data_IF_776496435755
#
_entry.id   IF_776496435755
#
_cell.length_a   1.000
_cell.length_b   1.000
_cell.length_c   1.000
_cell.angle_alpha   90.00
_cell.angle_beta   90.00
_cell.angle_gamma   90.00
#
_symmetry.space_group_name_H-M   'P 1'
#
loop_
_entity.id
_entity.type
_entity.pdbx_description
1 polymer ?
#
# COMPACT_ATOMS: atom_id res chain seq x y z
N UNK A 1 43.68 20.02 -15.44
CA UNK A 1 42.49 20.05 -14.15
C UNK A 1 41.69 18.56 -14.93
N UNK A 2 41.80 17.73 -16.02
CA UNK A 2 40.58 17.00 -16.20
C UNK A 2 40.98 15.70 -15.25
N UNK A 3 42.16 15.74 -15.64
CA UNK A 3 42.49 14.11 -14.74
C UNK A 3 42.44 13.93 -13.49
N UNK A 4 42.62 14.97 -12.76
CA UNK A 4 41.95 15.19 -11.41
C UNK A 4 40.96 14.34 -10.79
N UNK A 5 39.59 15.09 -11.61
CA UNK A 5 38.15 15.15 -11.24
C UNK A 5 38.19 13.83 -11.66
N UNK A 6 38.28 12.98 -12.62
CA UNK A 6 38.22 11.91 -13.57
C UNK A 6 38.83 10.99 -11.36
N UNK A 7 39.98 10.93 -11.44
CA UNK A 7 41.03 10.11 -10.45
C UNK A 7 40.09 10.53 -8.84
N UNK A 8 39.33 11.73 -8.39
CA UNK A 8 38.35 12.04 -7.46
C UNK A 8 37.16 10.67 -7.79
N UNK A 9 36.33 10.86 -8.31
CA UNK A 9 35.51 10.19 -8.67
C UNK A 9 35.67 8.64 -8.52
N UNK A 10 37.01 8.18 -8.95
CA UNK A 10 36.67 6.90 -9.07
C UNK A 10 37.17 6.36 -7.68
N UNK A 11 38.36 7.02 -6.56
CA UNK A 11 38.43 7.11 -5.48
C UNK A 11 37.19 6.90 -4.78
N UNK A 12 36.17 7.85 -5.08
CA UNK A 12 35.33 7.89 -3.90
C UNK A 12 34.09 7.01 -4.35
N UNK A 13 34.26 6.12 -5.85
CA UNK A 13 33.10 5.44 -5.91
C UNK A 13 33.57 4.11 -5.33
N UNK A 14 35.01 3.53 -5.28
CA UNK A 14 35.88 2.41 -4.36
C UNK A 14 35.67 2.36 -2.90
N UNK A 15 35.75 3.55 -2.49
CA UNK A 15 35.43 3.87 -0.95
C UNK A 15 34.03 3.81 -0.14
N UNK A 16 32.86 4.12 -1.26
CA UNK A 16 31.28 4.10 -1.62
C UNK A 16 31.70 2.33 -1.35
N UNK A 17 31.67 1.94 -2.49
CA UNK A 17 32.16 0.11 -2.45
C UNK A 17 31.98 -0.71 -0.96
N UNK A 18 33.55 -0.08 -0.37
CA UNK A 18 33.94 -0.71 0.61
C UNK A 18 33.25 -0.71 1.44
N UNK A 19 32.40 0.44 1.92
CA UNK A 19 31.61 0.69 3.45
C UNK A 19 30.28 0.21 2.72
N UNK A 20 29.71 -0.36 1.62
CA UNK A 20 28.79 -1.30 0.66
C UNK A 20 29.11 -2.56 1.59
N UNK A 21 30.07 -3.00 1.33
CA UNK A 21 30.76 -4.81 1.59
C UNK A 21 31.24 -4.73 3.26
N UNK A 22 31.39 -3.68 3.82
CA UNK A 22 31.73 -3.86 5.71
C UNK A 22 30.66 -3.44 6.12
N UNK A 23 29.50 -3.14 5.91
CA UNK A 23 27.93 -3.21 6.11
C UNK A 23 27.44 -4.06 6.01
N UNK A 24 27.64 -5.15 4.68
CA UNK A 24 27.08 -6.50 4.53
C UNK A 24 27.36 -7.69 6.00
N UNK A 25 28.98 -7.36 6.00
CA UNK A 25 29.25 -8.28 7.10
C UNK A 25 29.05 -8.21 8.21
N UNK A 26 28.43 -7.05 8.86
CA UNK A 26 28.45 -6.66 9.96
C UNK A 26 26.86 -7.56 10.23
N UNK A 27 25.92 -7.54 9.42
CA UNK A 27 24.86 -7.84 9.39
C UNK A 27 24.54 -9.59 9.23
N UNK A 28 25.82 -10.04 8.51
CA UNK A 28 25.84 -11.69 8.78
C UNK A 28 26.03 -12.31 10.12
N UNK A 29 26.61 -11.46 11.36
CA UNK A 29 27.13 -12.05 12.55
C UNK A 29 26.45 -11.66 13.84
N UNK A 30 25.32 -11.11 13.52
CA UNK A 30 24.24 -10.85 15.09
C UNK A 30 23.36 -12.19 15.20
N UNK A 31 23.96 -12.83 15.68
CA UNK A 31 22.90 -14.06 15.77
C UNK A 31 22.60 -14.02 17.45
N UNK A 32 21.52 -13.76 18.08
CA UNK A 32 20.27 -14.17 19.27
C UNK A 32 20.02 -15.20 19.59
N UNK A 33 20.15 -15.67 20.80
CA UNK A 33 19.82 -16.97 20.83
C UNK A 33 18.34 -16.47 22.07
N UNK A 34 17.84 -17.26 22.16
CA UNK A 34 16.37 -17.30 23.04
C UNK A 34 16.26 -18.47 23.25
N UNK A 35 16.16 -18.87 24.86
CA UNK A 35 15.85 -19.59 25.78
C UNK A 35 14.62 -19.92 26.23
N UNK A 36 13.74 -21.04 26.68
CA UNK A 36 12.71 -21.20 26.76
C UNK A 36 11.97 -20.61 27.77
N UNK A 37 10.24 -21.33 28.09
CA UNK A 37 10.13 -22.50 28.74
C UNK A 37 8.79 -22.68 28.45
N UNK A 38 7.89 -23.90 29.07
CA UNK A 38 7.52 -24.92 29.05
C UNK A 38 6.33 -24.95 28.70
N UNK A 39 5.75 -25.66 28.18
CA UNK A 39 3.52 -26.59 28.26
C UNK A 39 2.94 -25.69 29.32
N UNK A 40 1.82 -25.78 29.17
CA UNK A 40 0.54 -25.77 29.86
C UNK A 40 -0.32 -26.50 29.13
N UNK A 41 -1.12 -27.78 29.52
CA UNK A 41 -2.52 -28.58 29.06
C UNK A 41 -3.49 -28.01 30.03
N UNK A 42 -5.19 -27.73 29.06
CA UNK A 42 -6.19 -27.71 29.31
C UNK A 42 -6.71 -28.62 28.35
N UNK A 43 -7.79 -29.03 28.79
CA UNK A 43 -8.79 -29.78 28.70
C UNK A 43 -10.21 -29.97 28.10
N UNK A 44 -10.40 -31.08 26.79
CA UNK A 44 -11.66 -30.32 25.94
C UNK A 44 -12.78 -31.12 26.96
N UNK A 45 -14.20 -31.05 27.08
CA UNK A 45 -15.68 -31.20 26.84
C UNK A 45 -16.20 -30.69 26.14
N UNK A 46 -16.90 -31.78 25.45
CA UNK A 46 -18.66 -31.89 25.03
C UNK A 46 -19.41 -30.97 24.61
N UNK A 47 -19.86 -31.43 23.31
CA UNK A 47 -20.72 -30.67 22.47
C UNK A 47 -22.39 -30.75 23.13
N UNK A 48 -22.67 -29.56 22.85
CA UNK A 48 -24.70 -29.77 23.11
C UNK A 48 -25.56 -29.33 22.20
N UNK A 49 -26.55 -29.82 21.51
CA UNK A 49 -27.69 -29.63 20.70
C UNK A 49 -28.30 -28.29 19.85
N UNK A 50 -28.80 -28.33 19.17
CA UNK A 50 -29.04 -26.91 18.59
C UNK A 50 -30.76 -27.17 18.63
N UNK A 51 -31.33 -25.82 18.99
CA UNK A 51 -32.96 -26.17 18.64
C UNK A 51 -32.92 -25.13 17.38
N UNK A 52 -34.31 -25.44 16.60
CA UNK A 52 -34.57 -25.12 15.49
C UNK A 52 -35.48 -23.88 15.50
N UNK A 53 -35.00 -23.15 14.38
CA UNK A 53 -35.66 -21.69 14.23
C UNK A 53 -36.75 -21.35 13.14
N UNK A 54 -37.26 -21.03 13.63
CA UNK A 54 -38.64 -20.29 12.65
C UNK A 54 -38.30 -19.52 11.53
N UNK A 55 -39.15 -19.90 10.53
CA UNK A 55 -38.86 -18.96 9.09
C UNK A 55 -39.81 -17.62 9.19
N UNK A 56 -38.13 -16.37 9.38
CA UNK A 56 -38.85 -15.20 8.82
C UNK A 56 -38.68 -15.16 7.71
N UNK A 57 -39.68 -14.61 6.33
CA UNK A 57 -39.12 -13.93 5.30
C UNK A 57 -37.69 -12.93 4.55
N UNK A 58 -37.24 -13.60 3.82
CA UNK A 58 -35.95 -13.27 3.06
C UNK A 58 -36.73 -11.59 2.43
N UNK A 59 -35.68 -10.49 3.26
CA UNK A 59 -35.43 -9.28 2.57
C UNK A 59 -34.88 -9.46 1.33
N UNK A 60 -34.97 -8.76 0.28
CA UNK A 60 -34.62 -8.94 -1.44
C UNK A 60 -33.52 -8.08 -0.92
N UNK A 61 -32.18 -9.44 -1.13
CA UNK A 61 -30.73 -8.51 -1.17
C UNK A 61 -30.54 -8.39 -3.10
N UNK A 62 -29.89 -7.20 -2.89
CA UNK A 62 -28.62 -6.81 -3.94
C UNK A 62 -27.76 -7.67 -3.83
N UNK A 63 -27.82 -8.86 -4.86
CA UNK A 63 -26.44 -9.45 -4.97
C UNK A 63 -25.87 -10.38 -4.06
N UNK A 64 -26.06 -11.65 -3.92
CA UNK A 64 -25.29 -12.75 -2.51
C UNK A 64 -23.94 -12.55 -3.26
N UNK A 65 -22.97 -12.17 -2.45
CA UNK A 65 -21.44 -12.34 -2.42
C UNK A 65 -21.37 -13.97 -2.19
N UNK A 66 -20.64 -14.67 -3.39
CA UNK A 66 -20.59 -15.82 -3.30
C UNK A 66 -18.67 -16.30 -3.14
N UNK A 67 -18.33 -16.17 -2.25
CA UNK A 67 -16.98 -16.25 -2.09
C UNK A 67 -16.44 -17.68 -2.81
N UNK A 68 -17.10 -18.52 -3.39
CA UNK A 68 -16.35 -19.38 -4.07
C UNK A 68 -16.15 -19.36 -5.55
N UNK A 69 -16.78 -17.92 -6.06
CA UNK A 69 -16.97 -17.85 -7.76
C UNK A 69 -15.78 -16.79 -7.97
N UNK A 70 -14.64 -17.08 -7.53
CA UNK A 70 -13.72 -16.22 -8.27
C UNK A 70 -13.66 -16.08 -9.91
N UNK A 71 -14.26 -14.69 -10.10
CA UNK A 71 -13.95 -14.64 -11.47
C UNK A 71 -12.85 -13.70 -11.84
N UNK A 72 -12.49 -13.95 -12.90
CA UNK A 72 -11.16 -13.10 -13.72
C UNK A 72 -12.02 -11.76 -14.39
N UNK A 73 -11.47 -10.58 -14.49
CA UNK A 73 -11.39 -9.36 -15.70
C UNK A 73 -11.32 -9.87 -17.16
N UNK A 74 -12.09 -9.81 -18.16
CA UNK A 74 -12.02 -9.88 -19.43
C UNK A 74 -10.50 -9.77 -19.53
N UNK A 75 -10.36 -10.44 -21.17
CA UNK A 75 -8.41 -9.66 -21.50
C UNK A 75 -7.54 -10.30 -20.64
N UNK A 76 -7.63 -10.49 -19.45
CA UNK A 76 -6.56 -11.12 -18.42
C UNK A 76 -5.52 -12.25 -18.53
N UNK A 77 -4.40 -12.09 -17.94
CA UNK A 77 -3.58 -13.36 -18.86
C UNK A 77 -3.68 -14.25 -17.82
N UNK A 78 -3.82 -15.47 -18.54
CA UNK A 78 -4.41 -16.69 -18.44
C UNK A 78 -3.43 -17.25 -17.05
N UNK A 79 -2.58 -17.26 -17.18
CA UNK A 79 -1.44 -18.07 -16.71
C UNK A 79 -1.29 -17.29 -15.23
N UNK A 80 -1.36 -15.36 -14.90
CA UNK A 80 -1.28 -14.91 -14.28
C UNK A 80 -2.46 -15.00 -12.99
N UNK A 81 -3.78 -15.46 -13.85
CA UNK A 81 -5.33 -15.66 -13.53
C UNK A 81 -5.04 -16.83 -12.49
N UNK A 82 -4.29 -17.81 -13.37
CA UNK A 82 -3.91 -19.52 -12.62
C UNK A 82 -3.33 -19.66 -11.36
N UNK A 83 -2.17 -18.45 -11.38
CA UNK A 83 -1.12 -18.49 -9.80
C UNK A 83 -1.90 -17.87 -8.96
N UNK A 84 -2.92 -16.60 -9.07
CA UNK A 84 -3.62 -16.01 -7.90
C UNK A 84 -4.88 -16.77 -7.64
N UNK A 85 -5.69 -17.28 -8.60
CA UNK A 85 -6.55 -18.18 -7.66
C UNK A 85 -6.43 -19.12 -7.27
N UNK A 86 -4.96 -19.99 -7.68
CA UNK A 86 -4.56 -21.18 -6.74
C UNK A 86 -3.53 -20.86 -5.36
N UNK A 87 -3.56 -19.33 -5.19
CA UNK A 87 -2.66 -18.66 -4.23
C UNK A 87 -3.49 -18.16 -3.20
N UNK A 88 -4.47 -17.70 -3.72
CA UNK A 88 -5.79 -16.95 -2.94
C UNK A 88 -6.64 -17.78 -2.31
N UNK A 89 -6.69 -18.95 -2.64
CA UNK A 89 -7.85 -19.86 -3.04
C UNK A 89 -9.65 -19.19 -3.30
N UNK A 90 -10.37 -20.03 -3.10
CA UNK A 90 -11.79 -19.63 -3.13
C UNK A 90 -12.76 -19.30 -1.35
N UNK A 91 -11.97 -19.89 -0.33
CA UNK A 91 -12.69 -19.97 0.71
C UNK A 91 -12.63 -18.38 1.63
N UNK A 92 -11.83 -17.54 1.11
CA UNK A 92 -12.14 -15.92 1.62
C UNK A 92 -12.42 -15.33 0.16
N UNK A 93 -13.07 -13.93 0.61
CA UNK A 93 -13.46 -12.56 -0.08
C UNK A 93 -12.01 -12.37 -0.29
N UNK A 94 -11.78 -11.96 -2.03
CA UNK A 94 -10.46 -10.91 -2.08
C UNK A 94 -10.79 -9.98 -3.50
N UNK A 95 -9.57 -9.36 -3.54
CA UNK A 95 -9.45 -8.77 -4.94
C UNK A 95 -8.01 -9.04 -5.58
N UNK A 96 -7.24 -8.73 -6.03
CA UNK A 96 -6.17 -8.92 -6.87
C UNK A 96 -6.12 -8.19 -8.23
N UNK A 97 -5.47 -7.19 -8.45
CA UNK A 97 -5.00 -6.94 -9.69
C UNK A 97 -3.35 -6.66 -9.93
N UNK A 98 -2.47 -6.88 -10.98
CA UNK A 98 -1.54 -7.13 -11.53
C UNK A 98 -1.39 -6.52 -12.59
N UNK A 99 -0.53 -5.37 -13.38
CA UNK A 99 -0.09 -4.98 -14.41
C UNK A 99 1.37 -5.00 -14.30
N UNK A 100 1.74 -5.43 -15.37
CA UNK A 100 3.12 -5.29 -16.80
C UNK A 100 3.57 -3.24 -16.61
N UNK A 101 4.36 -3.10 -16.39
CA UNK A 101 4.61 -1.74 -16.44
C UNK A 101 4.94 -0.85 -17.51
N UNK A 102 5.87 -2.22 -18.11
CA UNK A 102 6.53 -1.83 -19.58
C UNK A 102 5.16 -3.17 -20.83
N UNK A 103 4.24 -3.39 -20.53
CA UNK A 103 3.43 -3.85 -21.12
C UNK A 103 2.31 -4.19 -20.98
N UNK A 104 1.06 -2.72 -21.03
CA UNK A 104 0.03 -2.88 -20.42
C UNK A 104 -1.00 -3.94 -20.64
N UNK A 105 -0.98 -4.99 -21.76
CA UNK A 105 -1.27 -5.98 -22.23
C UNK A 105 -1.09 -7.24 -21.23
N UNK A 106 -0.37 -6.85 -20.38
CA UNK A 106 0.19 -8.14 -19.52
C UNK A 106 -0.56 -7.89 -17.89
N UNK A 107 -1.53 -8.07 -17.84
CA UNK A 107 -1.94 -7.64 -16.45
C UNK A 107 -3.01 -9.04 -15.84
N UNK A 108 -3.59 -9.32 -14.98
CA UNK A 108 -4.63 -9.96 -14.30
C UNK A 108 -5.66 -9.26 -13.50
N UNK A 109 -6.36 -8.94 -13.56
CA UNK A 109 -7.71 -8.36 -12.26
C UNK A 109 -8.47 -9.55 -12.24
N UNK A 110 -8.40 -10.28 -11.07
CA UNK A 110 -9.57 -11.66 -10.21
C UNK A 110 -9.97 -11.08 -8.96
N UNK A 111 -11.09 -11.34 -8.58
CA UNK A 111 -11.69 -11.23 -7.67
C UNK A 111 -13.21 -12.00 -7.12
N UNK A 112 -13.44 -12.19 -6.46
CA UNK A 112 -14.89 -12.79 -5.75
C UNK A 112 -15.85 -11.64 -5.37
N UNK A 113 -15.38 -10.72 -5.41
CA UNK A 113 -16.56 -9.08 -5.29
C UNK A 113 -15.82 -8.16 -5.71
N UNK A 114 -16.82 -6.86 -6.01
CA UNK A 114 -16.11 -6.18 -7.18
C UNK A 114 -16.93 -4.91 -6.21
N UNK A 115 -17.11 -4.95 -5.02
CA UNK A 115 -17.06 -3.77 -4.19
C UNK A 115 -15.85 -3.05 -3.61
N UNK A 116 -15.97 -1.77 -3.43
CA UNK A 116 -14.95 -0.83 -2.51
C UNK A 116 -14.98 -1.27 -0.84
N UNK A 117 -14.18 -1.50 -0.67
CA UNK A 117 -13.92 -2.11 0.76
C UNK A 117 -13.41 -1.18 1.83
N UNK A 118 -13.44 -0.98 3.03
CA UNK A 118 -12.68 0.24 3.85
C UNK A 118 -11.40 -0.29 3.75
N UNK A 119 -10.45 0.55 3.64
CA UNK A 119 -9.31 0.90 3.84
C UNK A 119 -8.98 1.79 4.70
N UNK A 120 -7.34 1.10 5.73
CA UNK A 120 -6.69 2.30 6.42
C UNK A 120 -5.29 2.58 5.83
N UNK A 121 -4.43 2.10 5.85
CA UNK A 121 -3.24 2.50 5.88
C UNK A 121 -2.68 3.27 4.04
N UNK A 122 -3.72 2.18 3.09
CA UNK A 122 -3.34 2.28 1.60
C UNK A 122 -4.33 3.59 1.06
N UNK A 123 -4.96 4.19 2.04
CA UNK A 123 -5.70 5.35 1.61
C UNK A 123 -4.92 7.04 1.62
N UNK A 124 -3.74 7.12 2.25
CA UNK A 124 -2.55 8.01 2.65
C UNK A 124 -1.97 8.19 1.37
N UNK A 125 -1.66 6.83 0.78
CA UNK A 125 -1.80 6.90 -0.49
C UNK A 125 -2.03 8.14 -1.52
N UNK A 126 -3.56 8.69 -1.22
CA UNK A 126 -4.67 8.97 -2.80
C UNK A 126 -3.78 10.85 -1.60
N UNK A 127 -4.15 11.08 -0.06
CA UNK A 127 -3.89 11.84 0.57
C UNK A 127 -2.74 12.80 -0.08
N UNK A 128 -1.61 11.59 -0.18
CA UNK A 128 -0.01 11.55 -0.30
C UNK A 128 0.27 12.61 -2.15
N UNK A 129 -0.80 12.09 -2.55
CA UNK A 129 -0.56 12.18 -4.45
C UNK A 129 -1.03 13.67 -4.21
N UNK A 130 -2.68 13.77 -3.81
CA UNK A 130 -3.39 15.00 -3.66
C UNK A 130 -2.54 16.29 -3.31
N UNK A 131 -0.98 15.48 -1.98
CA UNK A 131 -0.72 16.89 -1.29
C UNK A 131 0.62 17.51 -2.04
N UNK A 132 0.96 16.30 -3.12
CA UNK A 132 2.10 16.41 -4.32
C UNK A 132 1.96 17.08 -5.21
N UNK A 133 0.33 17.16 -5.54
CA UNK A 133 -0.14 17.61 -6.74
C UNK A 133 -0.24 19.23 -6.55
N UNK A 134 -0.92 19.72 -5.66
CA UNK A 134 -1.15 20.89 -4.64
C UNK A 134 0.24 21.82 -4.63
N UNK A 135 1.51 20.73 -4.35
CA UNK A 135 3.26 21.26 -4.56
C UNK A 135 3.04 21.50 -5.93
N UNK A 136 3.07 20.42 -6.88
CA UNK A 136 3.19 20.75 -8.18
C UNK A 136 2.72 21.99 -8.85
N UNK A 137 1.85 22.60 -8.36
CA UNK A 137 0.62 23.39 -8.67
C UNK A 137 1.01 24.59 -8.16
N UNK A 138 2.11 24.51 -7.10
CA UNK A 138 2.52 26.19 -6.53
C UNK A 138 1.52 26.28 -5.33
N UNK A 139 0.73 25.60 -5.23
CA UNK A 139 -0.44 26.23 -3.90
C UNK A 139 0.16 25.90 -2.50
N UNK A 140 1.16 24.86 -2.92
CA UNK A 140 1.88 23.96 -1.28
C UNK A 140 3.34 24.21 -1.40
N UNK A 141 4.05 24.38 -0.43
CA UNK A 141 5.60 24.47 -0.88
C UNK A 141 6.13 23.55 0.62
N UNK A 142 7.65 23.74 0.43
CA UNK A 142 8.61 23.32 1.57
C UNK A 142 8.26 24.71 2.92
N UNK A 143 8.11 25.53 2.42
CA UNK A 143 7.98 26.98 3.44
C UNK A 143 5.95 26.84 4.23
N UNK A 144 5.56 26.27 3.61
CA UNK A 144 4.06 26.37 3.80
C UNK A 144 4.27 25.66 5.02
N UNK A 145 3.58 26.08 6.19
CA UNK A 145 3.21 25.80 7.66
C UNK A 145 1.87 25.34 7.53
N UNK A 146 1.58 24.95 8.37
CA UNK A 146 -0.10 24.30 8.84
C UNK A 146 -0.66 24.58 10.46
N UNK A 147 -1.29 25.25 10.72
CA UNK A 147 -1.97 25.50 12.10
C UNK A 147 -2.80 24.44 12.51
N UNK A 148 -2.75 24.11 13.69
CA UNK A 148 -3.42 23.04 13.90
C UNK A 148 -4.63 23.34 14.26
N UNK A 149 -5.54 23.21 13.82
CA UNK A 149 -7.61 23.21 14.48
C UNK A 149 -7.54 22.36 15.70
N UNK A 150 -8.58 22.68 16.49
CA UNK A 150 -9.23 21.79 17.13
C UNK A 150 -10.16 20.33 16.53
N UNK A 151 -10.36 20.51 15.58
CA UNK A 151 -11.05 19.83 14.63
C UNK A 151 -10.40 18.92 13.94
N UNK A 152 -8.98 19.12 13.84
CA UNK A 152 -8.07 18.04 13.28
C UNK A 152 -7.41 17.46 14.38
N UNK A 153 -7.27 17.70 15.72
CA UNK A 153 -6.86 16.77 16.80
C UNK A 153 -7.51 15.47 17.08
N UNK A 154 -6.72 14.80 16.89
CA UNK A 154 -7.06 13.37 17.77
C UNK A 154 -7.25 13.26 18.98
N UNK A 155 -8.24 12.26 19.88
CA UNK A 155 -7.47 11.91 21.64
C UNK A 155 -6.50 11.36 21.59
N UNK A 156 -5.60 11.80 22.95
CA UNK A 156 -4.35 10.61 23.29
C UNK A 156 -3.52 11.47 21.75
N UNK A 157 -2.84 12.45 20.87
CA UNK A 157 -2.09 12.62 20.34
C UNK A 157 -1.35 13.95 21.43
N UNK A 158 -0.08 13.37 21.61
CA UNK A 158 0.58 14.50 21.93
C UNK A 158 2.22 15.10 21.07
N UNK A 159 1.91 15.14 19.66
CA UNK A 159 3.15 15.32 19.28
C UNK A 159 2.39 16.41 18.25
N UNK A 160 1.23 17.01 18.33
CA UNK A 160 1.25 17.78 17.80
C UNK A 160 -0.03 18.91 18.37
N UNK A 161 0.08 20.13 18.69
CA UNK A 161 -0.76 21.32 19.70
C UNK A 161 -1.27 22.13 18.66
N UNK A 162 -2.27 22.25 19.31
CA UNK A 162 -3.46 23.05 18.92
C UNK A 162 -3.24 24.14 18.59
N UNK A 163 -3.48 24.92 17.98
CA UNK A 163 -3.15 26.56 17.26
C UNK A 163 -1.94 26.46 17.13
N UNK A 164 -0.61 25.45 17.58
CA UNK A 164 0.51 25.98 16.57
C UNK A 164 0.80 25.19 15.14
N UNK A 165 1.76 25.75 14.78
CA UNK A 165 2.00 25.49 12.98
C UNK A 165 3.26 24.64 13.01
N UNK A 166 3.04 24.12 12.22
CA UNK A 166 4.23 23.20 11.88
C UNK A 166 4.01 22.83 10.32
N UNK A 167 5.56 22.67 9.55
CA UNK A 167 5.91 22.66 8.59
C UNK A 167 5.43 21.09 7.69
N UNK A 168 5.18 21.18 6.59
CA UNK A 168 4.54 20.56 5.62
C UNK A 168 5.22 18.90 5.47
N UNK A 169 6.06 18.71 5.52
CA UNK A 169 7.16 18.10 5.97
C UNK A 169 7.01 17.23 7.19
N UNK A 170 6.81 17.74 8.08
CA UNK A 170 6.94 17.03 9.34
C UNK A 170 5.63 16.08 9.45
N UNK A 171 4.34 17.07 9.67
CA UNK A 171 2.95 16.50 8.88
C UNK A 171 3.30 15.62 8.38
N UNK A 172 3.71 15.39 7.06
CA UNK A 172 3.82 14.41 5.85
C UNK A 172 4.24 13.06 6.89
N UNK A 173 5.49 13.34 7.45
CA UNK A 173 6.58 12.17 8.30
C UNK A 173 5.14 11.89 9.31
N UNK A 174 4.59 12.37 9.99
CA UNK A 174 3.67 12.21 10.97
C UNK A 174 2.37 11.15 10.60
N UNK A 175 2.14 11.70 9.67
CA UNK A 175 1.13 10.86 8.57
C UNK A 175 1.19 9.43 8.33
N UNK A 176 2.15 9.49 7.81
CA UNK A 176 2.85 8.22 7.24
C UNK A 176 3.46 7.65 8.52
N UNK A 177 4.05 7.96 9.88
CA UNK A 177 3.77 6.98 11.07
C UNK A 177 2.69 6.81 11.69
N UNK A 178 1.71 7.04 11.01
CA UNK A 178 0.04 6.73 11.71
C UNK A 178 -0.23 8.17 12.70
N UNK A 179 0.42 8.87 12.60
CA UNK A 179 -0.55 10.06 13.67
C UNK A 179 -1.37 10.87 12.84
N UNK A 180 -2.72 10.21 13.13
CA UNK A 180 -4.31 10.90 12.82
C UNK A 180 -4.28 12.25 12.85
N UNK A 181 -4.06 12.79 13.73
CA UNK A 181 -4.34 14.58 13.65
C UNK A 181 -3.46 15.15 12.56
N UNK A 182 -2.34 14.55 12.56
CA UNK A 182 -1.13 14.96 11.23
C UNK A 182 -2.07 14.92 9.81
N UNK A 183 -2.64 13.63 9.81
CA UNK A 183 -3.08 12.64 8.88
C UNK A 183 -4.31 14.34 8.64
N UNK A 184 -5.18 14.73 9.77
CA UNK A 184 -6.50 15.41 9.69
C UNK A 184 -5.74 17.12 9.04
N UNK A 185 -4.70 17.22 9.78
CA UNK A 185 -4.55 18.28 9.16
C UNK A 185 -3.96 18.56 7.96
N UNK A 186 -3.60 17.60 7.34
CA UNK A 186 -3.33 17.98 6.08
C UNK A 186 -4.52 17.38 4.88
N UNK A 187 -5.36 16.31 5.33
CA UNK A 187 -6.33 16.22 4.69
C UNK A 187 -7.19 17.85 4.38
N UNK A 188 -7.59 18.31 5.57
CA UNK A 188 -8.30 19.78 5.47
C UNK A 188 -7.45 20.83 4.73
N UNK A 189 -5.85 20.78 4.67
CA UNK A 189 -5.38 21.63 3.68
C UNK A 189 -5.85 21.54 2.40
N UNK A 190 -5.68 20.19 1.90
CA UNK A 190 -5.58 19.72 0.61
C UNK A 190 -7.22 19.56 0.33
N UNK A 191 -8.16 19.45 1.18
CA UNK A 191 -9.53 19.32 1.13
C UNK A 191 -10.13 17.80 0.31
N UNK A 192 -11.37 16.83 1.27
CA UNK A 192 -11.65 16.36 0.61
C UNK A 192 -12.25 15.92 -0.60
N UNK A 193 -12.88 16.72 -1.46
CA UNK A 193 -13.21 16.52 -2.44
C UNK A 193 -11.76 16.72 -3.90
N UNK A 194 -10.32 17.35 -3.18
CA UNK A 194 -9.75 17.27 -4.12
C UNK A 194 -8.75 16.02 -4.41
N UNK A 195 -9.13 15.41 -2.96
CA UNK A 195 -8.55 14.13 -3.30
C UNK A 195 -9.10 13.22 -3.63
N UNK A 196 -10.33 13.19 -3.56
CA UNK A 196 -10.82 12.14 -4.69
C UNK A 196 -11.59 12.61 -6.14
N UNK A 197 -11.14 14.10 -5.94
CA UNK A 197 -10.93 14.19 -7.83
C UNK A 197 -9.28 14.09 -8.18
N UNK A 198 -8.76 14.04 -7.65
CA UNK A 198 -6.95 13.41 -7.96
C UNK A 198 -7.48 12.03 -8.04
N UNK A 199 -7.53 11.02 -7.23
CA UNK A 199 -7.85 9.78 -7.27
C UNK A 199 -8.79 9.08 -8.57
N UNK A 200 -9.71 10.19 -9.05
CA UNK A 200 -10.82 9.99 -10.27
C UNK A 200 -9.48 10.09 -11.53
N UNK A 201 -8.81 10.88 -11.19
CA UNK A 201 -7.81 11.29 -12.40
C UNK A 201 -6.70 10.29 -12.16
N UNK A 202 -6.70 9.48 -11.39
CA UNK A 202 -5.46 8.31 -11.40
C UNK A 202 -6.43 7.13 -12.05
N UNK A 203 -7.51 7.06 -12.30
CA UNK A 203 -8.55 6.14 -12.87
C UNK A 203 -8.94 5.30 -11.70
N UNK A 204 -9.17 5.44 -10.19
CA UNK A 204 -9.32 5.11 -9.25
C UNK A 204 -11.41 5.53 -8.97
N UNK A 205 -11.86 5.11 -9.71
CA UNK A 205 -13.46 5.53 -9.83
C UNK A 205 -13.98 5.07 -8.39
N UNK A 206 -13.89 4.05 -8.08
CA UNK A 206 -14.60 4.06 -7.01
C UNK A 206 -13.87 4.13 -5.51
N UNK A 207 -12.52 5.04 -5.48
CA UNK A 207 -12.02 5.18 -4.42
C UNK A 207 -12.45 6.52 -3.63
N UNK A 208 -12.85 6.42 -2.58
CA UNK A 208 -13.55 7.82 -1.93
C UNK A 208 -12.76 7.88 -0.30
N UNK A 209 -12.43 8.98 0.07
CA UNK A 209 -11.80 9.43 0.98
C UNK A 209 -12.65 9.90 2.09
N UNK A 210 -12.92 9.29 3.58
CA UNK A 210 -13.20 9.37 4.69
C UNK A 210 -13.16 11.04 5.06
N UNK A 211 -13.87 11.23 5.32
CA UNK A 211 -13.91 13.01 5.89
C UNK A 211 -12.81 13.34 6.82
N UNK A 212 -12.60 12.39 7.71
CA UNK A 212 -11.04 12.68 8.75
C UNK A 212 -10.22 11.16 8.96
N UNK A 213 -9.55 10.78 9.44
CA UNK A 213 -8.89 9.75 10.39
C UNK A 213 -9.06 9.33 11.61
N UNK A 214 -10.24 9.43 11.66
CA UNK A 214 -9.89 9.39 13.30
C UNK A 214 -11.10 7.69 13.32
N UNK A 215 -12.06 7.73 12.73
CA UNK A 215 -12.45 6.19 12.48
C UNK A 215 -11.79 4.66 12.28
N UNK A 216 -12.42 3.67 11.85
CA UNK A 216 -11.84 2.07 11.41
C UNK A 216 -11.01 2.17 10.12
N UNK A 217 -11.71 3.18 9.41
CA UNK A 217 -11.91 2.98 7.76
C UNK A 217 -11.11 4.76 7.45
N UNK A 218 -10.16 5.00 6.47
CA UNK A 218 -10.11 5.90 6.70
C UNK A 218 -10.24 6.75 4.58
N UNK A 219 -11.23 5.54 4.58
CA UNK A 219 -11.79 5.41 2.87
C UNK A 219 -12.35 4.37 2.50
N UNK A 220 -12.77 4.39 1.15
CA UNK A 220 -13.01 2.64 0.51
C UNK A 220 -12.06 2.74 -0.89
N UNK A 221 -11.88 1.95 -1.47
CA UNK A 221 -11.22 1.62 -2.46
C UNK A 221 -11.22 0.48 -2.97
N UNK A 222 -10.37 -0.06 -3.99
CA UNK A 222 -10.36 -1.38 -4.71
C UNK A 222 -9.23 -1.55 -4.98
N UNK A 223 -8.76 -2.93 -4.91
CA UNK A 223 -7.39 -3.53 -5.45
C UNK A 223 -7.16 -3.23 -6.51
N UNK A 224 -7.98 -2.57 -7.79
CA UNK A 224 -7.92 -2.63 -8.95
C UNK A 224 -8.14 -0.40 -9.11
N UNK A 225 -8.35 -0.37 -8.46
CA UNK A 225 -8.02 1.00 -7.95
C UNK A 225 -6.76 1.58 -7.93
N UNK A 226 -6.29 0.86 -6.76
CA UNK A 226 -4.52 0.83 -5.99
C UNK A 226 -3.54 0.59 -7.27
N UNK A 227 -3.89 -0.18 -8.26
CA UNK A 227 -3.20 -0.83 -9.14
C UNK A 227 -3.10 0.21 -9.71
N UNK A 228 -4.37 0.87 -10.60
CA UNK A 228 -4.58 1.81 -11.63
C UNK A 228 -3.80 3.19 -11.29
N UNK A 229 -3.93 3.39 -9.61
CA UNK A 229 -3.64 4.45 -8.78
C UNK A 229 -1.38 4.87 -9.24
N UNK A 230 -1.42 3.48 -8.75
CA UNK A 230 0.47 3.22 -8.91
C UNK A 230 1.27 3.25 -10.37
N UNK A 231 0.04 2.22 -11.32
CA UNK A 231 0.53 2.74 -12.88
C UNK A 231 0.56 4.45 -13.27
N UNK A 232 -0.62 4.95 -12.95
CA UNK A 232 -0.73 6.33 -12.69
C UNK A 232 0.53 7.47 -12.72
N UNK A 233 1.15 6.68 -11.16
CA UNK A 233 2.52 7.34 -10.96
C UNK A 233 3.44 7.08 -11.37
N UNK A 234 3.65 5.68 -11.99
CA UNK A 234 4.55 5.32 -12.99
C UNK A 234 4.83 5.94 -14.18
N UNK A 235 3.76 6.50 -14.91
CA UNK A 235 3.38 7.06 -16.14
C UNK A 235 3.08 8.17 -15.97
N UNK A 236 3.44 9.38 -14.79
CA UNK A 236 3.59 10.20 -14.75
C UNK A 236 1.98 10.77 -15.02
N UNK A 237 0.92 10.52 -14.97
CA UNK A 237 -0.83 10.83 -15.35
C UNK A 237 -0.99 12.10 -14.81
N UNK A 238 -1.13 12.12 -13.26
CA UNK A 238 -1.44 13.17 -12.72
C UNK A 238 -0.37 14.39 -11.79
N UNK A 239 0.61 13.50 -11.67
CA UNK A 239 2.28 14.09 -11.12
C UNK A 239 3.17 14.19 -12.18
N UNK A 240 4.05 15.31 -12.47
CA UNK A 240 5.07 14.89 -13.54
C UNK A 240 5.95 14.29 -12.51
N UNK A 241 7.10 13.50 -13.08
CA UNK A 241 8.15 12.61 -13.31
C UNK A 241 8.35 13.03 -11.68
N UNK A 242 9.42 14.13 -11.17
CA UNK A 242 9.57 14.45 -10.40
C UNK A 242 8.60 14.33 -8.92
N UNK A 243 7.40 14.28 -9.34
CA UNK A 243 6.51 15.03 -7.92
C UNK A 243 5.64 13.35 -7.25
N UNK A 244 5.67 12.51 -8.79
CA UNK A 244 5.68 10.76 -8.62
C UNK A 244 6.77 10.25 -8.04
N UNK A 245 8.01 10.62 -8.39
CA UNK A 245 9.17 9.86 -7.86
C UNK A 245 8.90 9.98 -6.30
N UNK A 246 8.32 11.46 -6.17
CA UNK A 246 8.49 12.02 -4.53
C UNK A 246 7.44 11.10 -4.05
N UNK A 247 6.44 11.01 -4.17
CA UNK A 247 5.29 9.93 -3.82
C UNK A 247 6.13 8.56 -3.64
N UNK A 248 6.96 8.08 -4.31
CA UNK A 248 7.23 6.59 -4.74
C UNK A 248 8.13 6.66 -3.30
N UNK A 249 9.07 7.56 -3.50
CA UNK A 249 10.04 7.59 -2.07
C UNK A 249 9.80 7.41 -0.93
N UNK A 250 8.17 8.54 -0.97
CA UNK A 250 7.78 8.77 0.60
C UNK A 250 7.54 7.17 1.13
N UNK A 251 6.79 6.81 0.12
CA UNK A 251 5.80 5.77 0.25
C UNK A 251 6.82 4.22 0.63
N UNK A 252 7.94 4.24 0.15
CA UNK A 252 8.99 3.40 0.41
C UNK A 252 9.88 3.80 1.63
N UNK A 253 9.77 4.75 2.53
CA UNK A 253 10.43 5.01 4.01
C UNK A 253 9.13 4.79 4.55
N UNK A 254 7.77 4.32 4.40
CA UNK A 254 7.03 3.75 5.41
C UNK A 254 7.24 2.61 5.70
N UNK A 255 7.34 2.34 6.97
CA UNK A 255 7.67 1.22 8.00
C UNK A 255 6.48 0.46 8.69
N UNK A 256 6.30 -0.45 9.42
CA UNK A 256 6.71 -1.49 8.51
C UNK A 256 5.90 -2.07 6.97
N UNK A 257 6.53 -2.38 6.35
CA UNK A 257 5.85 -2.95 4.76
C UNK A 257 5.11 -3.61 4.99
N UNK A 258 4.19 -3.92 3.85
CA UNK A 258 2.91 -4.52 3.78
C UNK A 258 3.45 -5.73 3.51
N UNK A 259 2.89 -7.08 4.00
CA UNK A 259 3.11 -8.55 4.23
C UNK A 259 3.51 -9.26 2.48
N UNK A 260 2.60 -8.97 1.58
CA UNK A 260 2.60 -8.83 0.19
C UNK A 260 3.90 -9.09 -0.23
N UNK A 261 4.82 -7.72 -0.01
CA UNK A 261 6.58 -7.88 -0.12
C UNK A 261 7.35 -8.62 0.13
N UNK A 262 7.19 -8.85 1.08
CA UNK A 262 7.88 -9.89 1.90
C UNK A 262 8.99 -10.66 1.21
N UNK A 263 10.40 -10.40 1.66
CA UNK A 263 11.03 -11.48 0.68
C UNK A 263 11.01 -11.18 -1.05
N UNK A 264 10.90 -10.16 -1.75
CA UNK A 264 10.69 -9.22 -2.79
C UNK A 264 12.09 -8.70 -2.82
N UNK A 265 12.75 -8.92 -3.77
CA UNK A 265 14.20 -8.24 -4.01
C UNK A 265 13.92 -6.91 -5.36
N UNK A 266 14.41 -5.55 -5.03
CA UNK A 266 14.72 -4.37 -6.04
C UNK A 266 14.05 -3.39 -5.53
N UNK A 267 13.90 -2.62 -6.53
CA UNK A 267 12.56 -1.42 -6.24
C UNK A 267 11.40 -1.31 -5.93
N UNK A 268 11.47 -1.59 -4.24
CA UNK A 268 9.67 -1.74 -4.26
C UNK A 268 8.78 -0.42 -2.79
N UNK A 269 8.41 -0.02 -3.95
CA UNK A 269 7.34 1.14 -3.18
C UNK A 269 6.27 0.64 -2.91
N UNK A 270 5.95 0.34 -1.47
CA UNK A 270 4.75 -0.17 -1.16
C UNK A 270 3.69 0.77 0.18
N UNK A 271 2.51 0.32 0.09
CA UNK A 271 2.01 1.03 1.14
C UNK A 271 0.80 0.12 1.17
N UNK A 272 0.01 -0.07 3.06
CA UNK A 272 -0.50 -0.94 2.76
C UNK A 272 -0.80 -1.50 4.92
N UNK A 273 -1.66 -2.43 4.89
CA UNK A 273 -1.77 -3.50 6.41
C UNK A 273 -2.24 -4.41 5.66
N UNK A 274 -2.67 -5.55 6.74
CA UNK A 274 -3.60 -6.61 6.45
C UNK A 274 -4.75 -6.77 5.77
N UNK A 275 -5.79 -5.47 5.44
CA UNK A 275 -6.42 -5.75 4.86
C UNK A 275 -6.48 -5.28 3.20
N UNK A 276 -5.39 -4.50 2.92
CA UNK A 276 -4.68 -3.71 1.28
C UNK A 276 -3.42 -4.13 1.65
N UNK A 277 -3.01 -4.19 0.32
CA UNK A 277 -1.84 -4.07 -0.07
C UNK A 277 -1.55 -4.13 -1.59
N UNK A 278 -0.71 -2.25 -1.73
CA UNK A 278 -0.22 -2.08 -2.94
C UNK A 278 1.49 -1.83 -3.75
N UNK A 279 1.51 -1.73 -4.62
CA UNK A 279 3.36 -2.10 -4.71
C UNK A 279 3.62 -1.59 -5.93
N UNK A 280 4.40 -1.25 -5.98
CA UNK A 280 5.54 -1.07 -7.53
C UNK A 280 6.69 -2.03 -6.96
N UNK A 281 7.28 -2.92 -7.99
CA UNK A 281 8.45 -4.00 -8.06
C UNK A 281 8.94 -3.54 -9.06
N UNK A 282 10.12 -3.08 -9.14
CA UNK A 282 11.26 -2.79 -10.14
C UNK A 282 12.26 -3.38 -9.81
N UNK A 283 12.68 -4.08 -11.03
CA UNK A 283 14.24 -4.73 -10.71
C UNK A 283 14.34 -5.86 -12.12
N UNK A 284 15.75 -6.47 -11.92
CA UNK A 284 15.87 -7.80 -12.89
C UNK A 284 15.25 -7.40 -14.26
N UNK A 285 15.48 -6.16 -15.03
CA UNK A 285 14.55 -6.17 -16.61
C UNK A 285 13.03 -5.95 -16.26
N UNK A 286 12.03 -6.41 -14.87
CA UNK A 286 10.81 -6.00 -14.84
C UNK A 286 10.20 -5.27 -14.59
N UNK A 287 9.47 -4.38 -14.44
CA UNK A 287 8.32 -3.35 -13.67
C UNK A 287 7.07 -3.73 -13.55
N UNK A 288 6.00 -3.98 -12.42
CA UNK A 288 5.15 -4.00 -12.35
C UNK A 288 4.53 -3.75 -11.16
N UNK A 289 3.16 -3.57 -11.27
CA UNK A 289 1.83 -3.35 -9.80
C UNK A 289 1.34 -4.15 -9.33
N UNK A 290 1.51 -3.92 -8.51
CA UNK A 290 0.40 -5.20 -7.65
C UNK A 290 -0.38 -4.76 -6.57
N UNK A 291 -1.91 -5.20 -6.57
CA UNK A 291 -2.55 -4.75 -5.30
C UNK A 291 -3.37 -5.83 -5.05
N UNK A 292 -3.65 -5.50 -3.98
CA UNK A 292 -4.16 -6.85 -3.06
C UNK A 292 -5.85 -6.39 -1.76
N UNK A 293 -6.51 -6.79 -1.79
CA UNK A 293 -7.74 -6.61 -0.86
C UNK A 293 -8.10 -7.99 -0.08
N UNK A 294 -8.25 -8.78 1.03
CA UNK A 294 -8.69 -9.86 1.23
C UNK A 294 -9.32 -9.24 2.54
N UNK A 295 -10.37 -10.52 2.71
CA UNK A 295 -11.11 -10.62 4.28
C UNK A 295 -9.88 -10.87 5.10
N UNK A 296 -8.48 -11.55 4.64
CA UNK A 296 -7.35 -11.78 5.20
C UNK A 296 -6.40 -11.58 4.80
N UNK A 297 -5.01 -11.89 6.06
CA UNK A 297 -3.76 -11.20 4.78
C UNK A 297 -3.27 -12.59 4.61
N UNK A 298 -3.81 -13.90 5.23
CA UNK A 298 -2.81 -15.23 5.40
C UNK A 298 -1.91 -15.44 4.00
N UNK A 299 -1.88 -14.91 2.59
CA UNK A 299 -2.04 -15.62 1.64
C UNK A 299 -1.33 -14.23 0.70
N UNK A 300 -1.18 -13.15 1.54
CA UNK A 300 -1.11 -12.23 0.92
C UNK A 300 0.88 -12.24 0.64
N UNK A 301 1.88 -12.52 1.40
CA UNK A 301 2.95 -13.13 1.22
C UNK A 301 3.15 -14.16 0.03
N UNK A 302 2.82 -15.56 0.15
CA UNK A 302 2.60 -15.89 -0.92
C UNK A 302 1.95 -15.48 -2.40
N UNK A 303 1.07 -14.34 -2.24
CA UNK A 303 0.75 -14.27 -3.56
C UNK A 303 1.69 -13.61 -4.09
N UNK A 304 2.57 -12.18 -3.30
CA UNK A 304 3.57 -11.28 -3.81
C UNK A 304 4.95 -12.31 -4.28
N UNK A 305 5.08 -13.54 -3.50
CA UNK A 305 6.26 -14.33 -4.28
C UNK A 305 5.88 -14.89 -5.38
N UNK A 306 4.68 -15.28 -5.92
CA UNK A 306 4.40 -15.95 -6.86
C UNK A 306 4.06 -15.18 -7.95
N UNK A 307 3.64 -14.18 -8.04
CA UNK A 307 3.74 -12.30 -8.75
C UNK A 307 4.94 -12.45 -9.18
N UNK A 308 5.42 -12.04 -8.34
CA UNK A 308 6.71 -12.26 -8.89
C UNK A 308 7.72 -12.91 -9.65
N UNK A 309 7.62 -14.10 -9.10
CA UNK A 309 8.47 -15.23 -9.71
C UNK A 309 7.57 -15.52 -11.14
N UNK A 310 6.58 -15.15 -11.24
CA UNK A 310 6.10 -15.01 -12.81
C UNK A 310 6.82 -14.09 -13.74
N UNK A 311 7.19 -12.62 -13.08
CA UNK A 311 7.50 -11.66 -13.97
C UNK A 311 9.20 -11.80 -14.16
N UNK A 312 9.55 -12.73 -12.79
CA UNK A 312 11.15 -12.66 -13.09
C UNK A 312 11.88 -13.90 -13.97
N UNK A 313 10.70 -14.90 -14.58
CA UNK A 313 10.94 -15.80 -15.38
C UNK A 313 10.89 -15.04 -16.73
N UNK A 314 11.08 -13.87 -16.70
CA UNK A 314 11.41 -13.65 -18.25
C UNK A 314 12.89 -13.68 -18.77
N UNK A 315 13.37 -14.72 -19.46
CA UNK A 315 14.60 -14.60 -20.38
C UNK A 315 13.73 -14.17 -21.65
#
# INVERSE_FOLDING_TARGET
MKHKVLIGAIITTLVAFLLYTTNLKRVDNAKLKVVGPTTSKVNKKKKAKEPKVKTLKEPKVNSIEYTNHVKAKSGSNKKLVKIIKKTMGVDDSYQVAVQDLTNSSRYAVVANTQKAHDAKKAMKLFLLIALYEQEQNGKINSRTAIKIKKSDKTKGDKMFQVNMAYGIAYLREGMLKGNKTASNALLRKVGVNNVDSVAKRMGATQTSIAKNFNGDSYGKTTANDLTKTMVGLYQGRVLNRQHASRVLSTIASSRPLPSMVNGISGGVYAIGDDDFATAIVQGNGHAYSMSVWGSNNKNFNKLGKQVNNWFSKRK
#
